data_IF_369229398139
#
_entry.id   IF_369229398139
#
_cell.length_a   1.000
_cell.length_b   1.000
_cell.length_c   1.000
_cell.angle_alpha   90.00
_cell.angle_beta   90.00
_cell.angle_gamma   90.00
#
_symmetry.space_group_name_H-M   'P 1'
#
loop_
_entity.id
_entity.type
_entity.pdbx_description
1 polymer ?
#
# COMPACT_ATOMS: atom_id res chain seq x y z
N UNK A 1 18.56 9.09 -8.22
CA UNK A 1 16.90 9.47 -8.72
C UNK A 1 16.47 10.72 -8.83
N UNK A 2 16.63 11.63 -7.93
CA UNK A 2 16.67 13.31 -8.04
C UNK A 2 16.84 13.66 -9.40
N UNK A 3 17.82 12.93 -10.47
CA UNK A 3 18.25 12.96 -11.54
C UNK A 3 17.50 12.77 -12.38
N UNK A 4 16.48 12.07 -12.48
CA UNK A 4 15.40 11.39 -13.56
C UNK A 4 14.03 12.58 -13.36
N UNK A 5 13.90 12.90 -11.90
CA UNK A 5 12.86 13.55 -11.91
C UNK A 5 13.19 15.16 -12.47
N UNK A 6 14.08 15.27 -12.09
CA UNK A 6 15.10 17.27 -13.06
C UNK A 6 15.14 16.40 -14.40
N UNK A 7 15.50 15.56 -14.96
CA UNK A 7 15.91 15.97 -16.65
C UNK A 7 14.31 15.93 -16.74
N UNK A 8 12.80 15.11 -16.34
CA UNK A 8 11.57 15.34 -17.05
C UNK A 8 11.18 16.73 -16.56
N UNK A 9 11.28 17.22 -15.31
CA UNK A 9 11.36 19.27 -15.59
C UNK A 9 12.24 19.31 -16.74
N UNK A 10 13.07 19.94 -16.93
CA UNK A 10 14.07 20.27 -17.42
C UNK A 10 13.13 19.80 -19.15
N UNK A 11 12.88 18.71 -19.16
CA UNK A 11 11.92 18.11 -20.90
C UNK A 11 10.98 18.59 -20.83
N UNK A 12 9.93 18.75 -19.94
CA UNK A 12 8.64 19.14 -19.76
C UNK A 12 8.71 21.02 -19.40
N UNK A 13 9.84 21.75 -19.63
CA UNK A 13 10.07 22.81 -19.44
C UNK A 13 9.44 23.51 -18.69
N UNK A 14 9.50 22.63 -16.87
CA UNK A 14 8.83 23.32 -16.27
C UNK A 14 9.77 23.48 -15.13
N UNK A 15 11.00 24.21 -15.42
CA UNK A 15 12.30 24.43 -15.05
C UNK A 15 11.90 26.08 -14.11
N UNK A 16 11.26 26.75 -14.10
CA UNK A 16 10.69 27.83 -13.39
C UNK A 16 9.98 27.28 -12.05
N UNK A 17 9.35 25.74 -11.83
CA UNK A 17 8.69 24.92 -10.73
C UNK A 17 10.10 23.93 -10.42
N UNK A 18 10.75 23.85 -10.80
CA UNK A 18 12.19 23.22 -10.50
C UNK A 18 12.35 23.04 -9.03
N UNK A 19 12.76 24.32 -8.31
CA UNK A 19 12.93 24.52 -6.79
C UNK A 19 11.59 23.92 -5.93
N UNK A 20 10.51 24.30 -6.68
CA UNK A 20 9.10 23.72 -5.47
C UNK A 20 8.55 22.09 -5.61
N UNK A 21 9.20 21.71 -7.20
CA UNK A 21 8.86 20.57 -7.37
C UNK A 21 9.57 19.49 -6.37
N UNK A 22 10.78 19.64 -6.00
CA UNK A 22 12.24 19.36 -5.78
C UNK A 22 12.22 19.14 -4.30
N UNK A 23 11.68 20.09 -3.78
CA UNK A 23 11.35 20.09 -2.37
C UNK A 23 9.89 19.32 -1.77
N UNK A 24 9.03 18.97 -2.80
CA UNK A 24 7.90 18.02 -2.75
C UNK A 24 8.32 16.81 -2.63
N UNK A 25 9.10 16.45 -3.58
CA UNK A 25 10.14 14.78 -3.60
C UNK A 25 10.23 14.21 -2.52
N UNK A 26 8.88 12.71 -2.71
CA UNK A 26 8.90 12.05 -1.14
C UNK A 26 9.83 11.14 -1.03
N UNK A 27 10.33 9.73 -0.27
CA UNK A 27 10.25 8.16 -0.87
C UNK A 27 9.41 7.77 -0.23
N UNK A 28 9.14 6.68 -1.10
CA UNK A 28 8.43 5.50 -0.73
C UNK A 28 9.00 4.14 -1.31
N UNK A 29 8.10 2.76 -0.60
CA UNK A 29 8.75 1.46 -1.17
C UNK A 29 7.66 0.95 -2.47
N UNK A 30 8.24 1.19 -3.40
CA UNK A 30 6.89 0.17 -4.13
C UNK A 30 6.92 -1.08 -4.43
N UNK A 31 6.21 -2.11 -3.84
CA UNK A 31 5.71 -2.93 -3.83
C UNK A 31 5.64 -3.63 -5.27
N UNK A 32 6.11 -4.18 -5.66
CA UNK A 32 6.23 -4.91 -7.14
C UNK A 32 5.79 -6.56 -7.05
N UNK A 33 4.88 -6.66 -7.57
CA UNK A 33 4.22 -8.39 -7.47
C UNK A 33 4.53 -8.72 -8.53
N UNK A 34 5.06 -10.23 -9.00
CA UNK A 34 5.62 -11.12 -9.92
C UNK A 34 4.56 -11.88 -10.08
N UNK A 35 3.22 -12.12 -10.81
CA UNK A 35 2.86 -14.03 -10.80
C UNK A 35 3.84 -15.19 -10.25
N UNK A 36 3.71 -15.85 -9.71
CA UNK A 36 4.32 -17.12 -9.43
C UNK A 36 3.45 -18.43 -8.92
N UNK A 37 3.90 -19.11 -9.38
CA UNK A 37 2.72 -20.49 -8.89
C UNK A 37 3.33 -20.90 -7.60
N UNK A 38 4.19 -21.30 -7.53
CA UNK A 38 4.70 -21.77 -5.94
C UNK A 38 5.63 -20.28 -5.92
N UNK A 39 5.12 -19.92 -4.40
CA UNK A 39 5.96 -19.22 -3.47
C UNK A 39 6.32 -19.73 -2.43
N UNK A 40 7.37 -19.89 -1.41
CA UNK A 40 8.46 -20.13 -0.46
C UNK A 40 7.48 -19.67 0.69
N UNK A 41 6.57 -20.62 1.81
CA UNK A 41 6.78 -20.54 2.40
C UNK A 41 7.34 -19.25 3.58
N UNK A 42 6.47 -18.20 3.76
CA UNK A 42 7.36 -16.95 4.94
C UNK A 42 7.59 -15.88 3.80
N UNK A 43 7.35 -15.84 2.81
CA UNK A 43 8.14 -15.40 1.52
C UNK A 43 6.89 -13.95 1.83
N UNK A 44 7.47 -12.87 0.90
CA UNK A 44 6.48 -11.32 0.66
C UNK A 44 5.74 -11.65 0.01
N UNK A 45 4.34 -11.50 -0.57
CA UNK A 45 3.83 -12.08 -1.40
C UNK A 45 2.00 -11.05 -1.54
N UNK A 46 1.23 -11.06 -2.69
CA UNK A 46 0.32 -10.66 -2.35
C UNK A 46 -0.75 -11.79 -2.74
N UNK A 47 -1.97 -11.70 -2.96
CA UNK A 47 -2.55 -12.80 -3.03
C UNK A 47 -2.42 -14.15 -2.88
N UNK A 48 -3.24 -15.37 -3.43
CA UNK A 48 -3.08 -16.74 -2.87
C UNK A 48 -3.57 -16.85 -1.44
N UNK A 49 -2.86 -18.07 -0.78
CA UNK A 49 -3.28 -18.70 0.55
C UNK A 49 -2.36 -18.23 1.68
N UNK A 50 -2.37 -17.48 2.07
CA UNK A 50 -1.40 -17.17 3.55
C UNK A 50 -0.61 -18.17 4.32
N UNK A 51 0.45 -17.74 4.89
CA UNK A 51 1.32 -18.96 5.87
C UNK A 51 1.32 -18.43 6.93
N UNK A 52 0.53 -19.37 7.71
CA UNK A 52 -0.31 -18.61 8.99
C UNK A 52 0.51 -19.34 10.23
N UNK A 53 0.89 -19.14 11.49
CA UNK A 53 1.23 -19.38 12.50
C UNK A 53 0.09 -20.44 13.02
N UNK A 54 0.59 -21.68 13.62
CA UNK A 54 -0.26 -22.64 14.16
C UNK A 54 -1.24 -21.80 15.01
N UNK A 55 -1.09 -21.00 15.62
CA UNK A 55 -2.36 -20.46 16.74
C UNK A 55 -2.92 -19.05 16.10
N UNK A 56 -2.97 -19.27 14.76
CA UNK A 56 -3.37 -17.87 13.89
C UNK A 56 -4.99 -17.81 14.60
N UNK A 57 -4.99 -16.72 14.91
CA UNK A 57 -6.42 -16.79 14.78
C UNK A 57 -7.07 -15.46 13.86
N UNK A 58 -7.68 -16.11 12.64
CA UNK A 58 -8.34 -15.50 11.34
C UNK A 58 -9.25 -14.86 11.58
N UNK A 59 -9.16 -13.07 11.09
CA UNK A 59 -9.89 -12.47 11.44
C UNK A 59 -11.51 -12.21 10.47
N UNK A 60 -11.95 -11.95 11.27
CA UNK A 60 -13.40 -12.02 10.57
C UNK A 60 -14.54 -10.69 11.32
N UNK A 61 -15.22 -10.63 10.13
CA UNK A 61 -16.13 -9.48 9.99
C UNK A 61 -17.77 -9.89 9.64
N UNK A 62 -18.69 -9.42 10.53
CA UNK A 62 -19.91 -10.02 11.19
C UNK A 62 -20.56 -11.66 10.55
N UNK A 63 -19.26 -12.31 11.24
CA UNK A 63 -18.99 -13.58 10.90
C UNK A 63 -18.93 -14.29 9.52
N UNK A 64 -18.15 -13.68 8.90
CA UNK A 64 -17.45 -13.95 7.74
C UNK A 64 -15.81 -14.20 7.62
N UNK A 65 -14.89 -14.92 7.48
CA UNK A 65 -13.62 -14.64 7.20
C UNK A 65 -13.26 -13.36 6.09
N UNK A 66 -12.26 -12.63 6.52
CA UNK A 66 -11.42 -11.67 5.79
C UNK A 66 -10.99 -12.38 4.68
N UNK A 67 -10.73 -11.64 3.51
CA UNK A 67 -9.83 -11.88 1.89
C UNK A 67 -8.88 -11.56 2.65
N UNK A 68 -7.74 -12.28 2.42
CA UNK A 68 -6.34 -12.28 2.34
C UNK A 68 -5.76 -11.33 1.68
N UNK A 69 -5.18 -10.40 1.70
CA UNK A 69 -4.25 -9.55 0.37
C UNK A 69 -3.18 -9.34 0.50
N UNK A 70 -2.19 -9.93 1.34
CA UNK A 70 -0.65 -9.61 1.28
C UNK A 70 -0.39 -10.20 2.98
N UNK A 71 0.63 -10.76 2.55
CA UNK A 71 1.74 -11.11 3.49
C UNK A 71 3.08 -10.53 3.08
N UNK A 72 3.77 -9.55 4.32
CA UNK A 72 5.10 -9.43 4.43
C UNK A 72 5.89 -9.36 5.28
N UNK A 73 7.24 -10.64 4.80
CA UNK A 73 8.25 -10.90 5.70
C UNK A 73 8.78 -9.61 6.14
N UNK A 74 8.79 -8.98 7.22
CA UNK A 74 9.91 -7.99 7.63
C UNK A 74 11.05 -7.67 7.50
N UNK A 75 11.88 -9.07 7.30
CA UNK A 75 12.97 -8.86 6.64
C UNK A 75 13.53 -8.42 5.62
N UNK A 76 12.68 -8.79 4.71
CA UNK A 76 13.06 -8.34 3.50
C UNK A 76 12.84 -6.69 3.07
N UNK A 77 12.21 -6.22 3.72
CA UNK A 77 12.21 -4.50 3.96
C UNK A 77 13.22 -3.69 4.56
N UNK A 78 14.33 -4.50 5.67
CA UNK A 78 15.22 -4.37 5.91
C UNK A 78 16.37 -3.27 5.07
N UNK A 79 16.47 -3.64 3.74
CA UNK A 79 17.71 -3.43 3.26
C UNK A 79 16.91 -2.45 1.97
N UNK A 80 16.25 -2.07 2.47
CA UNK A 80 15.33 -1.22 0.98
C UNK A 80 15.59 0.15 0.83
N UNK A 81 16.35 0.52 2.23
CA UNK A 81 17.09 1.68 2.08
C UNK A 81 16.40 3.09 3.20
N UNK A 82 15.12 2.67 3.15
CA UNK A 82 14.14 4.23 3.85
C UNK A 82 13.83 3.44 4.91
N UNK A 83 13.95 4.39 5.69
CA UNK A 83 14.02 4.71 7.78
C UNK A 83 12.32 4.07 7.88
N UNK A 84 11.85 3.27 8.77
CA UNK A 84 10.17 2.98 8.73
C UNK A 84 10.35 2.68 10.30
N UNK A 85 9.41 2.78 11.39
CA UNK A 85 9.00 2.77 12.33
C UNK A 85 8.56 0.75 12.26
N UNK A 86 8.82 0.66 11.53
CA UNK A 86 8.67 -1.45 11.54
C UNK A 86 9.35 -2.17 12.37
N UNK A 87 8.63 -3.11 12.95
CA UNK A 87 9.65 -4.41 13.45
C UNK A 87 10.68 -4.46 12.28
N UNK A 88 11.91 -5.11 13.02
CA UNK A 88 12.94 -5.44 11.86
C UNK A 88 12.80 -7.15 11.18
N UNK A 89 11.80 -8.02 11.99
CA UNK A 89 11.41 -9.29 11.98
C UNK A 89 9.79 -9.77 11.90
N UNK A 90 9.54 -10.60 11.82
CA UNK A 90 7.93 -11.10 11.66
C UNK A 90 7.32 -11.07 10.36
N UNK A 91 6.13 -11.48 10.30
CA UNK A 91 5.33 -11.40 9.69
C UNK A 91 4.03 -10.58 9.64
N UNK A 92 4.02 -9.33 8.54
CA UNK A 92 3.02 -8.72 8.71
C UNK A 92 1.75 -9.04 7.39
N UNK A 93 0.50 -9.06 7.87
CA UNK A 93 -0.86 -9.98 7.00
C UNK A 93 -1.90 -8.76 7.04
N UNK A 94 -2.26 -8.43 5.73
CA UNK A 94 -3.52 -7.68 5.65
C UNK A 94 -4.76 -8.72 4.85
N UNK A 95 -5.89 -8.14 5.41
CA UNK A 95 -6.88 -8.34 5.34
C UNK A 95 -7.91 -7.67 4.95
N UNK A 96 -8.78 -7.89 4.25
CA UNK A 96 -10.02 -6.44 3.70
C UNK A 96 -11.49 -7.57 3.92
N UNK A 97 -12.96 -7.03 3.83
CA UNK A 97 -13.72 -7.36 3.21
C UNK A 97 -14.09 -7.43 2.33
N UNK A 98 -14.66 -8.24 1.36
CA UNK A 98 -15.14 -8.52 0.21
C UNK A 98 -15.81 -7.32 -0.57
N UNK A 99 -16.89 -7.40 0.52
CA UNK A 99 -17.76 -5.88 -0.11
C UNK A 99 -17.65 -4.78 0.72
N UNK A 100 -17.07 -3.65 0.12
CA UNK A 100 -17.09 -2.59 0.75
C UNK A 100 -17.97 -1.81 0.69
N UNK A 101 -19.16 -1.98 -0.26
CA UNK A 101 -19.88 -1.50 -0.77
C UNK A 101 -21.64 -1.48 0.19
N UNK A 102 -22.08 -2.36 1.12
CA UNK A 102 -22.58 -3.27 2.02
C UNK A 102 -22.76 -1.63 2.73
N UNK A 103 -23.96 -1.46 2.82
CA UNK A 103 -24.66 -0.52 4.01
C UNK A 103 -24.25 -0.66 5.41
N UNK A 104 -23.29 0.26 6.22
CA UNK A 104 -22.94 0.53 7.45
C UNK A 104 -21.49 -0.43 7.44
N UNK A 105 -20.60 -0.26 6.35
CA UNK A 105 -19.16 -0.74 6.48
C UNK A 105 -18.54 0.47 7.40
N UNK A 106 -18.06 0.43 8.55
CA UNK A 106 -16.82 0.58 9.43
C UNK A 106 -15.71 0.40 8.77
N UNK A 107 -14.82 1.98 8.32
CA UNK A 107 -13.83 1.83 7.96
C UNK A 107 -12.96 1.00 8.72
N UNK A 108 -12.44 1.24 9.91
CA UNK A 108 -12.14 0.84 10.96
C UNK A 108 -12.13 -0.64 11.36
N UNK A 109 -13.46 -1.50 10.55
CA UNK A 109 -13.61 -2.77 10.59
C UNK A 109 -13.30 -2.99 9.62
N UNK A 110 -13.25 -2.59 8.14
CA UNK A 110 -13.17 -3.24 6.83
C UNK A 110 -11.98 -3.76 6.79
N UNK A 111 -10.72 -3.76 7.44
CA UNK A 111 -9.81 -4.24 7.24
C UNK A 111 -8.99 -4.44 8.48
N UNK A 112 -7.61 -5.70 8.20
CA UNK A 112 -7.31 -5.95 9.72
C UNK A 112 -5.93 -6.34 9.11
N UNK A 113 -4.71 -5.45 10.15
CA UNK A 113 -3.66 -5.57 9.60
C UNK A 113 -3.21 -6.70 10.84
N UNK A 114 -2.39 -7.53 10.72
CA UNK A 114 -1.87 -8.45 11.70
C UNK A 114 -0.80 -8.75 11.77
N UNK A 115 0.37 -8.18 12.84
CA UNK A 115 1.77 -8.97 13.25
C UNK A 115 2.08 -9.92 14.24
N UNK A 116 2.99 -10.81 13.32
CA UNK A 116 3.63 -12.13 14.21
C UNK A 116 4.78 -12.43 14.42
N UNK A 117 5.57 -11.77 15.57
CA UNK A 117 7.15 -12.22 15.76
C UNK A 117 7.39 -13.70 15.25
N UNK A 118 7.27 -14.56 14.71
CA UNK A 118 7.67 -15.77 14.48
C UNK A 118 8.16 -16.03 13.28
N UNK A 119 9.19 -17.38 13.48
CA UNK A 119 9.87 -17.71 12.65
C UNK A 119 9.90 -18.46 11.53
N UNK A 120 10.27 -18.47 10.06
CA UNK A 120 9.37 -18.82 8.81
C UNK A 120 9.44 -20.85 8.97
N UNK A 121 10.45 -20.88 9.81
CA UNK A 121 10.01 -22.65 10.20
C UNK A 121 8.73 -23.03 11.13
N UNK A 122 7.96 -21.69 11.50
CA UNK A 122 7.28 -22.58 12.21
C UNK A 122 5.26 -21.53 11.59
N UNK A 123 5.94 -21.26 10.10
CA UNK A 123 5.24 -20.73 9.21
C UNK A 123 4.50 -22.16 8.74
N UNK A 124 2.82 -22.22 7.83
CA UNK A 124 2.09 -23.35 7.30
C UNK A 124 1.40 -22.60 6.22
N UNK A 125 1.55 -23.00 5.11
CA UNK A 125 0.37 -22.41 4.26
C UNK A 125 -1.06 -22.84 4.79
N UNK A 126 -1.79 -22.01 5.13
CA UNK A 126 -2.90 -22.49 5.59
C UNK A 126 -3.86 -23.36 4.37
N UNK A 127 -4.53 -24.61 5.40
CA UNK A 127 -5.42 -25.61 4.63
C UNK A 127 -6.78 -24.70 3.98
N UNK A 128 -7.45 -25.32 2.86
CA UNK A 128 -8.44 -25.23 2.47
C UNK A 128 -9.09 -23.85 2.28
N UNK A 129 -8.26 -23.03 2.63
CA UNK A 129 -8.63 -21.27 1.92
C UNK A 129 -9.01 -21.10 0.87
N UNK A 130 -9.94 -20.87 0.41
CA UNK A 130 -10.64 -20.18 -1.07
C UNK A 130 -9.63 -19.11 -1.37
N UNK A 131 -9.55 -18.68 -2.39
CA UNK A 131 -9.00 -17.01 -2.39
C UNK A 131 -9.08 -16.65 -4.03
N UNK A 132 -9.77 -15.34 -3.93
CA UNK A 132 -10.30 -14.64 -5.39
C UNK A 132 -8.90 -14.31 -5.49
N UNK A 133 -8.07 -13.99 -5.38
CA UNK A 133 -6.86 -13.31 -6.07
C UNK A 133 -5.77 -13.76 -6.65
N UNK A 134 -4.44 -14.07 -7.31
CA UNK A 134 -3.57 -14.79 -8.14
C UNK A 134 -2.47 -14.47 -7.07
N UNK A 135 -1.83 -15.78 -7.05
CA UNK A 135 -0.24 -15.07 -6.07
C UNK A 135 0.76 -14.96 -6.77
N UNK A 136 0.86 -14.07 -6.28
CA UNK A 136 2.31 -12.98 -6.82
C UNK A 136 3.43 -12.92 -5.71
N UNK A 137 4.58 -13.52 -6.01
CA UNK A 137 5.80 -13.11 -5.00
C UNK A 137 5.91 -11.33 -5.19
N UNK A 138 6.39 -11.35 -4.01
CA UNK A 138 6.81 -9.67 -4.12
C UNK A 138 8.14 -9.20 -3.54
N UNK A 139 8.41 -8.09 -4.20
CA UNK A 139 9.92 -7.62 -3.92
C UNK A 139 9.48 -5.95 -3.51
N UNK A 140 10.53 -5.43 -2.68
CA UNK A 140 10.66 -4.09 -2.38
C UNK A 140 11.81 -3.20 -3.16
N UNK A 141 11.16 -1.73 -3.87
CA UNK A 141 12.25 -1.34 -4.32
C UNK A 141 12.02 0.59 -3.67
N UNK A 142 13.38 0.75 -3.03
CA UNK A 142 12.94 2.65 -3.04
C UNK A 142 13.01 3.15 -4.11
N UNK A 143 11.84 3.90 -4.31
CA UNK A 143 11.46 5.15 -5.47
C UNK A 143 11.54 6.26 -4.60
N UNK A 144 11.16 7.42 -5.76
CA UNK A 144 11.03 8.71 -5.49
C UNK A 144 10.08 9.22 -6.11
N UNK A 145 8.57 9.65 -5.56
CA UNK A 145 7.46 10.19 -6.65
C UNK A 145 7.38 11.94 -5.88
N UNK A 146 6.50 12.14 -6.95
CA UNK A 146 6.31 13.59 -6.80
C UNK A 146 4.32 13.28 -6.36
N UNK A 147 3.80 14.44 -5.50
CA UNK A 147 2.73 14.32 -5.28
C UNK A 147 2.16 14.65 -6.78
N UNK A 148 0.79 14.76 -6.32
CA UNK A 148 -0.17 15.24 -7.19
C UNK A 148 -0.43 17.20 -6.73
N UNK A 149 0.16 17.77 -7.33
CA UNK A 149 0.31 19.01 -7.32
C UNK A 149 -0.87 19.97 -7.78
N UNK A 150 -1.47 21.17 -7.22
CA UNK A 150 -2.33 22.10 -7.99
C UNK A 150 -1.22 22.83 -8.73
N UNK A 151 -1.31 22.79 -9.91
CA UNK A 151 -0.94 23.88 -10.57
C UNK A 151 -1.68 24.96 -11.41
N UNK A 152 -1.57 26.32 -11.09
CA UNK A 152 -2.44 27.36 -11.27
C UNK A 152 -2.56 27.69 -13.18
N UNK A 153 -1.19 27.51 -13.45
CA UNK A 153 -1.15 28.00 -14.53
C UNK A 153 -1.56 26.64 -15.49
N UNK A 154 -2.58 26.72 -16.47
CA UNK A 154 -3.30 25.17 -17.07
C UNK A 154 -2.02 25.00 -18.07
N UNK A 155 -1.23 25.51 -18.62
CA UNK A 155 -0.23 24.89 -19.42
C UNK A 155 0.88 24.41 -18.91
N UNK A 156 1.16 24.45 -18.00
CA UNK A 156 1.84 24.30 -16.96
C UNK A 156 1.46 23.01 -16.45
N UNK A 157 0.35 22.99 -15.68
CA UNK A 157 -0.67 21.67 -15.27
C UNK A 157 -0.76 20.27 -16.44
N UNK A 158 -0.68 20.42 -17.28
CA UNK A 158 -0.93 19.94 -18.61
C UNK A 158 0.34 19.04 -18.93
N UNK A 159 1.55 19.88 -18.61
CA UNK A 159 2.93 19.82 -18.75
C UNK A 159 3.35 18.45 -17.61
N UNK A 160 2.87 18.77 -16.57
CA UNK A 160 2.91 18.34 -15.02
C UNK A 160 2.25 17.06 -15.30
N UNK A 161 1.35 16.87 -15.64
CA UNK A 161 0.33 15.32 -15.71
C UNK A 161 1.13 14.80 -16.59
N UNK A 162 1.68 15.12 -17.71
CA UNK A 162 2.44 14.14 -18.46
C UNK A 162 4.16 13.73 -18.34
N UNK A 163 4.55 15.08 -17.28
CA UNK A 163 5.57 14.68 -16.19
C UNK A 163 5.09 12.98 -15.88
N UNK A 164 4.28 13.04 -14.77
CA UNK A 164 3.63 12.35 -14.31
C UNK A 164 3.59 11.17 -14.65
N UNK A 165 3.06 11.30 -15.96
CA UNK A 165 2.67 9.63 -16.41
C UNK A 165 4.42 9.33 -16.97
N UNK A 166 4.92 9.57 -17.46
CA UNK A 166 6.11 9.40 -17.63
C UNK A 166 6.89 9.38 -16.80
N UNK A 167 7.03 9.15 -15.44
CA UNK A 167 7.50 9.56 -14.59
C UNK A 167 7.34 7.86 -13.44
N UNK A 168 5.50 7.88 -13.68
CA UNK A 168 5.33 6.49 -13.72
C UNK A 168 4.64 5.52 -14.70
N UNK A 169 5.63 5.11 -15.78
CA UNK A 169 4.77 4.64 -17.08
C UNK A 169 3.89 3.66 -16.70
N UNK A 170 3.90 3.06 -15.72
CA UNK A 170 2.89 1.76 -15.21
C UNK A 170 1.77 2.54 -15.03
N UNK A 171 0.74 3.11 -15.53
CA UNK A 171 -0.35 3.52 -14.99
C UNK A 171 -1.31 2.76 -14.29
N UNK A 172 -1.09 1.88 -13.21
CA UNK A 172 -2.03 0.47 -13.08
C UNK A 172 -1.18 -0.63 -11.94
N UNK A 173 0.36 -0.17 -11.55
CA UNK A 173 0.49 -1.22 -10.63
C UNK A 173 1.54 0.11 -9.62
N UNK A 174 0.70 0.67 -8.28
CA UNK A 174 0.88 1.80 -7.87
C UNK A 174 0.97 1.05 -6.39
N UNK A 175 1.15 -0.15 -6.51
CA UNK A 175 1.65 -0.62 -4.77
C UNK A 175 2.50 -0.34 -4.44
N UNK A 176 1.96 0.69 -3.00
CA UNK A 176 3.00 1.32 -2.67
C UNK A 176 3.07 1.03 -0.83
N UNK A 177 4.22 0.77 -0.09
CA UNK A 177 4.57 1.23 1.32
C UNK A 177 5.01 2.99 1.38
N UNK A 178 4.63 3.71 2.74
CA UNK A 178 5.14 4.53 2.94
C UNK A 178 4.84 5.77 2.27
N UNK A 179 5.46 6.71 2.44
CA UNK A 179 5.16 8.23 1.56
C UNK A 179 3.61 8.46 1.29
N UNK A 180 3.79 9.56 0.28
CA UNK A 180 2.30 9.82 0.25
C UNK A 180 1.07 8.64 -0.32
N UNK A 181 -0.27 8.89 0.47
CA UNK A 181 -0.98 7.98 -0.39
C UNK A 181 -1.72 8.94 -1.95
N UNK A 182 -1.44 7.84 -3.30
CA UNK A 182 -1.99 8.45 -4.33
C UNK A 182 -3.59 8.40 -4.09
N UNK A 183 -4.27 9.66 -3.74
CA UNK A 183 -6.03 9.90 -3.84
C UNK A 183 -6.68 9.87 -4.84
N UNK A 184 -7.37 8.83 -5.17
CA UNK A 184 -8.15 8.39 -5.49
C UNK A 184 -9.85 10.12 -5.68
N UNK A 185 -10.10 9.67 -4.39
CA UNK A 185 -10.87 10.77 -3.46
C UNK A 185 -10.73 11.67 -2.65
N UNK A 186 -10.82 11.76 -1.93
CA UNK A 186 -10.38 12.85 -0.53
C UNK A 186 -9.03 12.11 -0.13
N UNK A 187 -8.14 13.11 0.46
CA UNK A 187 -6.97 13.15 0.53
C UNK A 187 -7.05 11.78 1.56
N UNK A 188 -6.40 10.78 1.40
CA UNK A 188 -6.14 9.07 1.98
C UNK A 188 -6.10 9.21 3.87
N UNK A 189 -4.83 10.11 4.13
CA UNK A 189 -4.92 10.35 5.61
C UNK A 189 -5.55 11.62 6.51
N UNK A 190 -5.98 12.40 5.36
CA UNK A 190 -7.01 12.95 6.19
C UNK A 190 -8.25 12.32 6.50
N UNK A 191 -8.81 11.34 5.35
CA UNK A 191 -10.09 11.17 5.52
C UNK A 191 -10.09 9.89 6.74
N UNK A 192 -8.64 9.31 6.33
CA UNK A 192 -8.47 7.95 7.71
C UNK A 192 -8.12 8.62 9.07
N UNK A 193 -7.60 9.79 8.87
CA UNK A 193 -7.64 10.57 10.43
C UNK A 193 -8.58 10.84 11.11
N UNK A 194 -9.92 11.07 10.11
CA UNK A 194 -10.92 11.81 10.72
C UNK A 194 -11.85 10.57 11.23
N UNK A 195 -11.49 9.58 10.83
CA UNK A 195 -12.19 7.91 11.10
C UNK A 195 -11.41 7.72 12.35
N UNK A 196 -10.14 7.55 12.62
CA UNK A 196 -9.73 7.54 14.06
C UNK A 196 -9.32 8.58 15.06
N UNK A 197 -10.02 9.77 14.65
CA UNK A 197 -9.70 10.59 15.65
C UNK A 197 -7.86 11.07 15.90
N UNK A 198 -7.04 10.91 14.53
CA UNK A 198 -5.72 10.98 14.73
C UNK A 198 -5.56 12.22 13.69
N UNK A 199 -4.87 13.25 13.76
CA UNK A 199 -4.05 14.04 13.51
C UNK A 199 -3.33 13.38 12.02
N UNK A 200 -4.20 14.01 10.81
CA UNK A 200 -3.78 13.25 9.35
C UNK A 200 -1.73 13.01 9.32
N UNK A 201 -1.25 14.56 10.07
CA UNK A 201 0.36 14.67 10.13
C UNK A 201 0.79 13.01 10.78
N UNK A 202 -0.10 12.96 12.06
CA UNK A 202 0.32 12.08 12.53
C UNK A 202 0.11 10.22 12.09
N UNK A 203 -1.01 10.28 11.08
CA UNK A 203 -0.86 9.63 9.90
C UNK A 203 0.58 8.68 9.39
N UNK A 204 0.17 7.39 8.95
CA UNK A 204 1.19 6.68 8.10
C UNK A 204 0.85 5.84 7.34
N UNK A 205 0.91 5.85 5.65
CA UNK A 205 0.33 4.86 4.89
C UNK A 205 1.60 3.47 5.11
N UNK A 206 0.52 2.35 5.97
CA UNK A 206 1.20 1.59 5.62
C UNK A 206 1.20 0.19 4.32
N UNK A 207 0.43 0.80 3.53
CA UNK A 207 0.13 -0.07 2.15
C UNK A 207 -1.08 -0.09 1.46
N UNK A 208 -0.66 0.94 0.07
CA UNK A 208 -1.42 1.28 -1.08
C UNK A 208 -1.80 -0.03 -1.91
N UNK A 209 -2.78 -0.42 -2.01
CA UNK A 209 -2.94 -1.46 -3.40
C UNK A 209 -3.88 -0.91 -4.13
N UNK A 210 -3.02 -1.41 -5.67
CA UNK A 210 -4.30 -0.45 -6.96
C UNK A 210 -4.82 -1.57 -7.54
N UNK A 211 -6.11 -1.06 -8.25
CA UNK A 211 -6.60 -2.11 -9.35
C UNK A 211 -6.04 -3.23 -10.05
N UNK A 212 -5.30 -4.07 -9.57
CA UNK A 212 -4.31 -4.91 -10.56
C UNK A 212 -4.93 -6.44 -11.00
N UNK A 213 -5.51 -6.21 -12.60
CA UNK A 213 -6.16 -7.54 -12.86
C UNK A 213 -5.04 -8.30 -13.66
N UNK A 214 -3.94 -7.55 -14.00
CA UNK A 214 -3.00 -8.36 -14.36
C UNK A 214 -2.07 -9.25 -13.93
N UNK A 215 -1.25 -8.61 -12.51
CA UNK A 215 -0.32 -9.55 -11.84
C UNK A 215 -1.57 -10.60 -10.66
N UNK A 216 -2.05 -9.71 -9.97
CA UNK A 216 -2.60 -10.05 -8.81
C UNK A 216 -4.25 -10.69 -8.74
N UNK A 217 -5.12 -10.00 -10.14
CA UNK A 217 -6.23 -9.96 -10.46
C UNK A 217 -6.80 -9.26 -9.27
N UNK A 218 -6.41 -8.40 -8.68
CA UNK A 218 -7.54 -7.50 -7.82
C UNK A 218 -8.08 -6.30 -8.27
N UNK A 219 -9.27 -6.16 -7.80
CA UNK A 219 -10.11 -5.02 -8.47
C UNK A 219 -11.28 -4.48 -7.60
N UNK A 220 -10.87 -3.12 -7.47
CA UNK A 220 -11.09 -2.40 -5.91
C UNK A 220 -12.26 -1.20 -6.19
N UNK A 221 -13.90 -1.54 -6.99
CA UNK A 221 -14.59 -1.25 -7.16
C UNK A 221 -14.58 -0.96 -9.40
N UNK A 222 -14.32 0.65 -8.83
CA UNK A 222 -14.22 0.68 -10.78
C UNK A 222 -12.81 1.66 -11.11
N UNK A 223 -12.01 0.48 -10.69
CA UNK A 223 -11.05 0.58 -11.18
C UNK A 223 -10.38 1.58 -9.76
N UNK A 224 -10.52 1.45 -8.43
CA UNK A 224 -10.05 2.15 -7.36
C UNK A 224 -8.57 1.48 -6.71
N UNK A 225 -8.50 1.67 -5.41
CA UNK A 225 -7.64 1.32 -4.44
C UNK A 225 -8.13 1.48 -2.83
N UNK A 226 -7.22 0.75 -2.01
CA UNK A 226 -7.61 -0.07 -0.52
C UNK A 226 -5.84 0.87 -0.45
N UNK A 227 -6.32 1.08 0.76
CA UNK A 227 -5.35 1.74 1.42
C UNK A 227 -5.44 1.67 3.11
N UNK A 228 -4.46 0.85 3.43
CA UNK A 228 -3.89 0.82 5.09
C UNK A 228 -3.48 1.94 5.83
N UNK A 229 -3.80 2.40 6.77
CA UNK A 229 -3.16 3.40 7.22
C UNK A 229 -3.20 3.51 8.58
N UNK A 230 -2.15 3.74 9.40
CA UNK A 230 -2.40 3.78 11.07
C UNK A 230 -1.76 4.83 11.54
N UNK A 231 -2.20 5.45 12.85
CA UNK A 231 -1.15 6.36 13.92
C UNK A 231 0.05 6.22 14.18
N UNK A 232 1.20 7.10 13.87
CA UNK A 232 2.79 6.94 14.19
C UNK A 232 2.63 6.21 15.33
N UNK A 233 1.82 6.02 16.23
CA UNK A 233 2.15 5.81 17.70
C UNK A 233 1.97 4.65 18.03
N UNK A 234 0.64 4.06 17.03
CA UNK A 234 0.29 2.49 16.95
C UNK A 234 0.95 1.81 15.99
N UNK A 235 1.99 2.35 15.05
CA UNK A 235 3.62 1.44 14.61
C UNK A 235 4.28 1.20 15.36
N UNK A 236 4.46 2.71 16.10
CA UNK A 236 6.12 2.82 17.12
C UNK A 236 5.79 1.52 18.36
N UNK A 237 4.45 1.02 18.24
CA UNK A 237 3.89 -0.23 19.57
C UNK A 237 3.39 -0.97 18.78
N UNK A 238 3.59 -1.01 17.40
CA UNK A 238 3.44 -2.77 17.06
C UNK A 238 2.01 -2.90 17.06
N UNK A 239 0.70 -1.88 17.12
CA UNK A 239 -0.47 -2.14 17.12
C UNK A 239 -1.22 -2.14 16.12
N UNK A 240 -0.78 -3.14 15.05
CA UNK A 240 -1.19 -3.47 13.75
C UNK A 240 -2.79 -3.54 13.54
N UNK A 241 -3.23 -3.94 14.80
CA UNK A 241 -4.70 -4.51 15.03
C UNK A 241 -5.48 -2.70 14.94
N UNK A 242 -4.39 -1.48 14.97
CA UNK A 242 -5.63 -0.68 15.12
C UNK A 242 -5.39 0.17 13.75
N UNK A 243 -4.81 -0.64 12.42
CA UNK A 243 -5.26 -0.20 11.40
C UNK A 243 -6.40 0.59 11.06
N UNK A 244 -6.54 1.53 10.13
CA UNK A 244 -7.60 2.23 9.28
C UNK A 244 -7.41 1.37 7.71
N UNK A 245 -8.87 0.67 7.26
CA UNK A 245 -8.86 0.50 5.79
C UNK A 245 -9.62 1.33 4.85
N UNK A 246 -9.42 1.95 4.19
CA UNK A 246 -10.38 2.58 2.92
C UNK A 246 -10.18 2.06 1.47
N UNK A 247 -11.37 2.03 0.96
CA UNK A 247 -11.01 1.88 -0.18
C UNK A 247 -11.93 3.35 -1.10
N UNK A 248 -10.69 3.80 -1.95
CA UNK A 248 -11.48 4.91 -2.99
C UNK A 248 -11.49 4.56 -4.21
N UNK A 249 -12.46 4.71 -4.75
CA UNK A 249 -13.33 4.17 -5.94
C UNK A 249 -13.36 5.19 -6.97
N UNK A 250 -13.27 5.16 -8.33
CA UNK A 250 -13.38 5.98 -9.15
C UNK A 250 -15.06 6.31 -9.80
#
# INVERSE_FOLDING_TARGET
MNKQIEVLIDKYGLTHLKEELIHTVFPCVKVVPKQEETVAVGSSKMGGVPDLPATFEYPMHKGNPLQFIAQFNLNDLQNVGMDHNLPKTGMLYFFSIENYFEEDVNPTEAGRVLYYEVPVEQLRRADELQTNYNQCATTFELIYKLPELFIEDEADSDRFLQLLEELIPDNYDNHQMFGEPFSVQEEVLYETGEYMGIDPQQMTLLFQIDSDTKNCNMMWGDLGMLYFCIGNEDLKNRRFENTCCVLQTC
#
